data_IF_822201243740
#
_entry.id   IF_822201243740
#
_cell.length_a   1.000
_cell.length_b   1.000
_cell.length_c   1.000
_cell.angle_alpha   90.00
_cell.angle_beta   90.00
_cell.angle_gamma   90.00
#
_symmetry.space_group_name_H-M   'P 1'
#
loop_
_entity.id
_entity.type
_entity.pdbx_description
1 polymer ?
#
# COMPACT_ATOMS: atom_id res chain seq x y z
N UNK A 1 12.66 -3.73 32.73
CA UNK A 1 11.34 -4.50 31.97
C UNK A 1 11.92 -3.55 31.45
N UNK A 2 11.55 -4.25 29.96
CA UNK A 2 12.11 -3.67 28.51
C UNK A 2 10.83 -3.05 28.27
N UNK A 3 11.42 -1.60 27.44
CA UNK A 3 10.47 -0.59 27.30
C UNK A 3 10.03 -0.89 25.20
N UNK A 4 10.21 -1.97 25.24
CA UNK A 4 10.25 -3.05 24.10
C UNK A 4 8.60 -2.72 23.53
N UNK A 5 8.09 -2.69 21.92
CA UNK A 5 7.06 -2.40 21.59
C UNK A 5 6.71 -3.71 20.89
N UNK A 6 5.56 -4.57 21.48
CA UNK A 6 5.02 -6.04 20.45
C UNK A 6 4.30 -5.46 19.43
N UNK A 7 4.22 -5.99 18.08
CA UNK A 7 4.05 -6.07 17.02
C UNK A 7 3.34 -6.96 16.73
N UNK A 8 2.14 -6.84 16.53
CA UNK A 8 1.41 -8.65 15.68
C UNK A 8 1.02 -8.11 14.04
N UNK A 9 1.31 -9.02 12.80
CA UNK A 9 0.93 -9.09 11.95
C UNK A 9 0.03 -10.02 11.33
N UNK A 10 -1.14 -9.73 10.79
CA UNK A 10 -2.51 -10.74 10.24
C UNK A 10 -2.34 -10.37 8.82
N UNK A 11 -1.78 -11.74 8.54
CA UNK A 11 -1.23 -11.85 6.95
C UNK A 11 0.17 -11.95 6.47
N UNK A 12 1.19 -12.96 6.61
CA UNK A 12 2.18 -13.04 6.16
C UNK A 12 2.51 -13.41 4.37
N UNK A 13 1.87 -12.26 3.46
CA UNK A 13 2.56 -12.44 2.39
C UNK A 13 3.42 -11.19 2.27
N UNK A 14 3.60 -10.90 0.93
CA UNK A 14 4.88 -9.65 0.85
C UNK A 14 4.85 -8.43 2.08
N UNK A 15 3.31 -7.60 2.08
CA UNK A 15 3.63 -6.73 2.61
C UNK A 15 3.65 -7.01 4.20
N UNK A 16 3.19 -8.43 4.92
CA UNK A 16 3.27 -8.70 6.09
C UNK A 16 4.37 -9.15 6.77
N UNK A 17 5.50 -9.72 5.31
CA UNK A 17 6.58 -10.42 5.80
C UNK A 17 7.63 -9.10 6.02
N UNK A 18 7.31 -7.86 4.85
CA UNK A 18 7.92 -6.96 5.15
C UNK A 18 7.88 -6.52 6.44
N UNK A 19 6.66 -5.92 7.02
CA UNK A 19 6.28 -5.38 8.21
C UNK A 19 7.37 -6.22 9.38
N UNK A 20 6.72 -7.18 9.51
CA UNK A 20 8.05 -8.86 10.58
C UNK A 20 9.50 -8.57 10.21
N UNK A 21 9.82 -8.36 9.09
CA UNK A 21 11.34 -8.04 8.68
C UNK A 21 11.72 -6.86 9.05
N UNK A 22 11.07 -5.76 9.56
CA UNK A 22 11.73 -4.46 9.20
C UNK A 22 11.33 -4.53 10.64
N UNK A 23 10.38 -4.55 11.56
CA UNK A 23 10.63 -4.62 13.04
C UNK A 23 11.25 -5.41 13.72
N UNK A 24 11.10 -6.71 13.00
CA UNK A 24 11.47 -8.43 13.66
C UNK A 24 13.39 -8.44 13.55
N UNK A 25 14.08 -7.82 12.39
CA UNK A 25 15.56 -7.82 12.09
C UNK A 25 16.21 -7.67 13.53
N UNK A 26 17.28 -8.85 13.18
CA UNK A 26 17.97 -9.32 14.49
C UNK A 26 18.77 -8.64 15.45
N UNK A 27 18.73 -7.49 15.09
CA UNK A 27 19.90 -6.59 16.17
C UNK A 27 18.40 -5.37 17.00
N UNK A 28 17.39 -5.41 16.97
CA UNK A 28 16.55 -4.95 17.48
C UNK A 28 16.12 -5.44 18.86
N UNK A 29 16.54 -5.76 19.49
CA UNK A 29 15.68 -5.71 21.21
C UNK A 29 14.60 -5.24 21.83
N UNK A 30 14.31 -4.29 20.80
CA UNK A 30 13.63 -3.10 21.34
C UNK A 30 11.92 -4.08 21.12
N UNK A 31 12.07 -4.84 20.29
CA UNK A 31 10.16 -5.17 19.41
C UNK A 31 10.11 -6.48 19.49
N UNK A 32 9.22 -7.27 19.82
CA UNK A 32 8.82 -8.59 19.48
C UNK A 32 7.93 -8.91 18.87
N UNK A 33 8.03 -9.53 17.39
CA UNK A 33 7.44 -9.76 16.07
C UNK A 33 6.45 -10.66 16.04
N UNK A 34 5.31 -10.83 15.87
CA UNK A 34 4.03 -12.18 16.02
C UNK A 34 3.53 -12.07 14.42
N UNK A 35 3.23 -13.28 14.04
CA UNK A 35 2.86 -13.34 12.95
C UNK A 35 1.80 -14.42 12.56
N UNK A 36 0.30 -13.23 12.52
CA UNK A 36 -0.61 -14.84 11.98
C UNK A 36 -0.71 -15.02 10.33
N UNK A 37 -0.78 -15.93 9.52
CA UNK A 37 -1.58 -16.63 8.27
C UNK A 37 -2.31 -17.38 8.22
N UNK A 38 -3.28 -17.82 7.43
CA UNK A 38 -4.53 -19.09 6.98
C UNK A 38 -2.82 -19.64 7.07
N UNK A 39 -2.02 -19.92 6.41
CA UNK A 39 -0.90 -20.39 5.50
C UNK A 39 0.04 -20.85 6.91
N UNK A 40 -0.01 -21.91 7.54
CA UNK A 40 0.47 -22.10 8.92
C UNK A 40 2.40 -22.36 8.61
N UNK A 41 2.85 -22.12 7.54
CA UNK A 41 4.01 -22.37 7.34
C UNK A 41 4.20 -20.75 7.42
N UNK A 42 3.69 -19.75 7.55
CA UNK A 42 4.49 -18.30 7.26
C UNK A 42 3.38 -17.31 8.72
N UNK A 43 2.46 -18.19 9.66
CA UNK A 43 2.81 -17.79 10.89
C UNK A 43 3.71 -18.50 11.92
N UNK A 44 4.07 -17.49 12.82
CA UNK A 44 4.81 -17.61 14.42
C UNK A 44 4.11 -18.25 15.23
N UNK A 45 2.62 -17.65 15.37
CA UNK A 45 1.74 -17.21 16.63
C UNK A 45 0.33 -17.49 15.82
N UNK A 46 -0.48 -18.27 16.53
CA UNK A 46 -2.11 -18.27 16.67
C UNK A 46 -2.54 -16.99 16.39
N UNK A 47 -3.68 -16.56 16.08
CA UNK A 47 -4.72 -15.76 15.81
C UNK A 47 -4.71 -14.78 16.95
N UNK A 48 -5.11 -15.45 17.77
CA UNK A 48 -5.51 -15.26 19.39
C UNK A 48 -4.42 -14.44 19.86
N UNK A 49 -3.74 -15.20 19.85
CA UNK A 49 -1.82 -14.78 20.54
C UNK A 49 -1.52 -13.96 19.43
N UNK A 50 -1.36 -13.25 18.42
CA UNK A 50 -1.02 -12.45 17.71
C UNK A 50 -1.70 -11.07 18.07
N UNK A 51 -3.15 -11.37 18.02
CA UNK A 51 -3.57 -10.16 18.79
C UNK A 51 -3.40 -9.84 20.07
N UNK A 52 -4.04 -10.48 20.73
CA UNK A 52 -3.93 -9.95 22.27
C UNK A 52 -2.59 -10.11 23.04
N UNK A 53 -1.44 -10.35 22.18
CA UNK A 53 -0.15 -10.05 22.71
C UNK A 53 0.77 -8.88 22.25
N UNK A 54 0.21 -7.77 21.44
CA UNK A 54 0.59 -7.03 20.55
C UNK A 54 0.31 -5.45 20.91
N UNK A 55 1.22 -4.67 21.07
CA UNK A 55 0.72 -3.34 21.05
C UNK A 55 -0.32 -2.50 19.83
N UNK A 56 0.99 -2.84 18.96
CA UNK A 56 0.56 -2.88 17.17
C UNK A 56 -0.13 -3.83 16.83
N UNK A 57 -1.04 -4.03 16.17
CA UNK A 57 -1.46 -5.11 15.07
C UNK A 57 -2.01 -4.97 13.47
N UNK A 58 -1.03 -5.01 12.79
CA UNK A 58 -1.18 -4.87 11.23
C UNK A 58 -1.75 -5.95 10.71
N UNK A 59 -2.42 -5.29 9.85
CA UNK A 59 -3.38 -5.76 8.91
C UNK A 59 -3.27 -5.61 7.53
N UNK A 60 -2.37 -7.11 7.13
CA UNK A 60 -1.71 -6.89 6.01
C UNK A 60 -2.23 -8.33 5.15
N UNK A 61 -4.06 -7.79 5.23
CA UNK A 61 -4.52 -8.42 3.73
C UNK A 61 -5.21 -8.49 2.60
N UNK A 62 -4.91 -9.34 1.69
CA UNK A 62 -5.64 -9.03 0.36
C UNK A 62 -6.72 -8.45 0.16
N UNK A 63 -6.90 -7.70 -0.58
CA UNK A 63 -7.93 -6.78 -1.23
C UNK A 63 -8.15 -6.88 -2.49
N UNK A 64 -8.50 -8.18 -2.95
CA UNK A 64 -8.54 -8.08 -4.29
C UNK A 64 -9.64 -7.26 -5.52
N UNK A 65 -9.38 -7.70 -6.79
CA UNK A 65 -10.32 -6.68 -7.65
C UNK A 65 -11.89 -7.89 -7.36
N UNK A 66 -13.12 -7.12 -7.39
CA UNK A 66 -13.91 -7.82 -7.77
C UNK A 66 -14.99 -8.03 -9.74
N UNK A 67 -15.72 -8.62 -10.13
CA UNK A 67 -16.06 -8.52 -11.09
C UNK A 67 -16.25 -7.45 -11.63
N UNK A 68 -16.89 -6.27 -11.32
CA UNK A 68 -17.10 -4.91 -11.42
C UNK A 68 -15.79 -4.11 -11.43
N UNK A 69 -14.71 -4.62 -11.07
CA UNK A 69 -13.60 -3.86 -10.72
C UNK A 69 -13.52 -3.12 -9.77
N UNK A 70 -13.89 -3.38 -8.85
CA UNK A 70 -14.14 -2.34 -7.63
C UNK A 70 -13.60 -3.22 -6.34
N UNK A 71 -12.88 -2.62 -5.17
CA UNK A 71 -12.05 -3.35 -4.46
C UNK A 71 -12.71 -4.22 -3.34
N UNK A 72 -12.50 -5.58 -3.37
CA UNK A 72 -13.32 -6.64 -2.10
C UNK A 72 -12.56 -6.19 -0.97
N UNK A 73 -13.17 -5.79 0.15
CA UNK A 73 -13.01 -5.43 1.54
C UNK A 73 -13.03 -6.57 2.49
N UNK A 74 -13.69 -7.57 1.72
CA UNK A 74 -14.29 -8.74 2.62
C UNK A 74 -13.63 -9.36 3.59
N UNK A 75 -12.28 -9.94 3.04
CA UNK A 75 -11.14 -9.74 3.75
C UNK A 75 -10.63 -8.99 5.43
N UNK A 76 -10.73 -7.80 4.97
CA UNK A 76 -10.32 -6.67 5.89
C UNK A 76 -11.59 -6.86 7.15
N UNK A 77 -12.79 -6.96 6.39
CA UNK A 77 -13.72 -6.78 7.20
C UNK A 77 -14.27 -8.05 8.10
N UNK A 78 -14.33 -9.47 7.09
CA UNK A 78 -13.85 -10.71 8.56
C UNK A 78 -13.02 -10.11 9.69
N UNK A 79 -11.78 -10.26 9.13
CA UNK A 79 -10.24 -10.20 10.43
C UNK A 79 -10.67 -9.45 11.05
N UNK A 80 -11.32 -7.91 10.82
CA UNK A 80 -11.91 -6.67 11.83
C UNK A 80 -12.90 -7.41 12.84
N UNK A 81 -13.32 -8.31 12.06
CA UNK A 81 -15.04 -8.87 13.38
C UNK A 81 -14.26 -9.62 14.21
N UNK A 82 -13.28 -10.40 13.91
CA UNK A 82 -12.25 -11.11 14.47
C UNK A 82 -11.58 -10.55 15.89
N UNK A 83 -10.59 -9.81 15.18
CA UNK A 83 -9.86 -8.95 15.85
C UNK A 83 -10.79 -8.21 16.85
N UNK A 84 -11.80 -7.49 17.17
CA UNK A 84 -12.90 -6.46 17.67
C UNK A 84 -12.78 -7.07 18.53
N UNK A 85 -13.17 -8.38 18.86
CA UNK A 85 -13.61 -9.37 20.26
C UNK A 85 -12.63 -9.21 21.03
N UNK A 86 -11.38 -9.02 20.54
CA UNK A 86 -9.76 -9.66 21.36
C UNK A 86 -9.16 -8.24 21.79
N UNK A 87 -9.48 -7.23 21.05
CA UNK A 87 -8.59 -6.22 20.59
C UNK A 87 -9.06 -5.14 22.15
N UNK A 88 -7.80 -4.92 22.63
CA UNK A 88 -8.11 -3.69 24.21
C UNK A 88 -7.54 -2.28 23.12
N UNK A 89 -9.05 -1.46 23.12
CA UNK A 89 -9.39 -0.29 22.60
C UNK A 89 -9.07 0.71 23.13
N UNK A 90 -8.11 0.58 24.56
CA UNK A 90 -7.49 1.23 25.41
C UNK A 90 -6.04 1.24 25.58
N UNK A 91 -5.09 0.35 24.83
CA UNK A 91 -3.96 -0.23 25.25
C UNK A 91 -3.44 -0.32 23.43
N UNK A 92 -4.32 -0.92 22.74
CA UNK A 92 -3.98 -1.33 21.28
C UNK A 92 -4.17 -0.76 20.29
N UNK A 93 -3.23 -0.48 19.08
CA UNK A 93 -3.69 -0.10 18.22
C UNK A 93 -3.83 -0.77 17.12
N UNK A 94 -4.99 -0.73 16.19
CA UNK A 94 -4.82 -1.46 14.84
C UNK A 94 -4.59 -0.76 13.28
N UNK A 95 -3.72 -1.21 12.73
CA UNK A 95 -3.16 -0.20 11.57
C UNK A 95 -3.64 -1.45 10.42
N UNK A 96 -4.24 -0.65 10.12
CA UNK A 96 -4.46 -1.22 8.41
C UNK A 96 -3.32 -0.75 7.18
N UNK A 97 -2.81 -1.82 7.00
CA UNK A 97 -2.01 -1.92 5.82
C UNK A 97 -2.10 -2.01 4.69
N UNK A 98 -3.07 -2.71 4.27
CA UNK A 98 -3.65 -2.71 3.18
C UNK A 98 -4.29 -1.92 2.26
N UNK A 99 -4.02 -1.69 1.12
CA UNK A 99 -4.42 -1.09 0.18
C UNK A 99 -6.28 -0.92 0.50
N UNK A 100 -7.07 0.04 0.82
CA UNK A 100 -8.61 -0.13 1.40
C UNK A 100 -9.29 1.56 0.52
N UNK A 101 -9.96 1.57 0.06
CA UNK A 101 -10.72 2.63 -0.18
C UNK A 101 -10.91 3.98 0.37
N UNK A 102 -10.54 5.25 -0.17
CA UNK A 102 -10.73 6.11 1.47
C UNK A 102 -12.26 6.38 1.74
N UNK A 103 -12.27 6.19 3.62
CA UNK A 103 -13.02 6.50 4.16
C UNK A 103 -13.47 4.93 4.70
N UNK A 104 -12.47 3.95 4.68
CA UNK A 104 -12.60 2.53 4.99
C UNK A 104 -11.95 2.62 6.86
N UNK A 105 -11.12 3.04 7.40
CA UNK A 105 -10.60 3.09 8.60
C UNK A 105 -11.55 4.09 9.36
N UNK A 106 -11.95 5.04 9.06
CA UNK A 106 -13.00 5.58 9.83
C UNK A 106 -13.94 4.76 10.38
N UNK A 107 -14.65 4.72 8.86
CA UNK A 107 -15.90 3.47 8.97
C UNK A 107 -16.02 2.41 9.91
N UNK A 108 -14.89 1.49 9.79
CA UNK A 108 -14.45 0.52 10.97
C UNK A 108 -14.28 0.78 11.90
N UNK A 109 -13.18 2.14 12.42
CA UNK A 109 -13.01 2.64 13.60
C UNK A 109 -14.58 3.05 14.65
N UNK A 110 -15.41 3.71 13.40
CA UNK A 110 -16.61 4.11 13.88
C UNK A 110 -17.21 2.60 14.49
N UNK A 111 -17.26 1.54 13.31
CA UNK A 111 -18.20 0.48 13.89
C UNK A 111 -17.48 -0.18 14.76
N UNK A 112 -16.71 -0.43 14.93
CA UNK A 112 -15.90 -1.29 16.09
C UNK A 112 -15.57 -0.26 17.18
N UNK A 113 -15.78 0.99 17.82
CA UNK A 113 -15.40 1.43 18.59
C UNK A 113 -13.71 1.55 19.29
N UNK A 114 -13.06 1.16 18.12
CA UNK A 114 -11.32 0.88 18.00
C UNK A 114 -10.53 2.18 17.12
N UNK A 115 -9.02 2.23 18.34
CA UNK A 115 -8.29 2.78 17.21
C UNK A 115 -7.56 2.24 16.13
N UNK A 116 -8.05 2.81 14.77
CA UNK A 116 -8.16 2.11 13.97
C UNK A 116 -6.99 3.15 13.51
N UNK A 117 -5.75 3.14 12.38
CA UNK A 117 -5.00 3.93 12.19
C UNK A 117 -4.56 3.46 10.22
N UNK A 118 -4.73 4.29 9.54
CA UNK A 118 -4.46 4.19 8.27
C UNK A 118 -2.90 4.61 8.00
N UNK A 119 -2.08 2.95 7.28
CA UNK A 119 -0.47 3.31 7.09
C UNK A 119 -0.57 2.21 5.89
N UNK A 120 -0.41 2.84 4.45
CA UNK A 120 -0.73 2.40 3.47
C UNK A 120 0.83 2.00 3.24
N UNK A 121 1.60 1.14 1.93
CA UNK A 121 2.67 0.35 1.66
C UNK A 121 2.54 1.36 0.44
N UNK A 122 3.90 1.23 0.18
CA UNK A 122 4.64 1.89 -1.57
C UNK A 122 5.47 0.67 -1.02
N UNK A 123 5.95 -0.46 -1.57
CA UNK A 123 6.32 -1.72 -1.44
C UNK A 123 6.18 -1.74 -2.74
N UNK A 124 7.43 -2.15 -3.81
CA UNK A 124 7.45 -2.97 -5.03
C UNK A 124 7.66 -4.79 -4.43
N UNK A 125 6.72 -5.89 -4.77
CA UNK A 125 6.88 -6.81 -4.81
C UNK A 125 8.91 -7.66 -4.59
N UNK A 126 8.81 -7.47 -5.48
CA UNK A 126 10.45 -7.93 -5.77
C UNK A 126 11.56 -7.46 -4.54
N UNK A 127 11.35 -6.32 -3.90
CA UNK A 127 11.87 -6.09 -3.03
C UNK A 127 10.97 -5.13 -1.91
N UNK A 128 10.26 -5.33 -1.20
CA UNK A 128 9.35 -5.03 -0.42
C UNK A 128 9.71 -5.60 1.08
N UNK A 129 10.98 -6.37 1.23
CA UNK A 129 11.61 -6.00 2.41
C UNK A 129 12.61 -5.08 2.68
N UNK A 130 13.47 -5.01 1.21
CA UNK A 130 14.19 -3.86 1.42
C UNK A 130 13.52 -2.20 1.12
N UNK A 131 12.51 -2.32 0.23
CA UNK A 131 11.64 -0.65 0.42
C UNK A 131 10.93 -0.16 1.92
N UNK A 132 10.43 -1.44 2.74
CA UNK A 132 10.15 -1.57 3.62
C UNK A 132 11.22 -0.51 4.65
N UNK A 133 12.05 -1.10 4.63
CA UNK A 133 13.15 -0.49 5.36
C UNK A 133 14.22 0.88 5.12
N UNK A 134 13.77 1.28 3.64
CA UNK A 134 14.75 2.15 3.00
C UNK A 134 13.50 2.89 2.71
N UNK A 135 12.44 3.09 3.27
CA UNK A 135 10.73 3.47 2.85
C UNK A 135 11.19 5.04 2.91
N UNK A 136 11.11 6.23 2.23
CA UNK A 136 11.61 8.17 1.43
C UNK A 136 10.99 8.61 2.58
N UNK A 137 9.00 7.48 2.67
CA UNK A 137 8.43 8.25 3.96
C UNK A 137 7.42 7.19 4.28
N UNK A 138 6.53 7.45 5.44
CA UNK A 138 5.71 6.69 6.10
C UNK A 138 4.24 7.28 6.10
N UNK A 139 3.82 7.24 5.67
CA UNK A 139 1.82 7.61 5.78
C UNK A 139 1.29 7.24 6.51
N UNK A 140 0.79 7.91 7.68
CA UNK A 140 0.01 7.69 8.94
C UNK A 140 -1.35 8.40 9.16
N UNK A 141 -2.32 7.82 9.35
CA UNK A 141 -3.69 8.51 8.85
C UNK A 141 -4.32 8.11 9.90
N UNK A 142 -4.97 8.76 10.45
CA UNK A 142 -5.90 9.09 12.16
C UNK A 142 -6.39 9.67 12.57
N UNK A 143 -7.84 9.61 12.15
CA UNK A 143 -8.88 10.31 12.70
C UNK A 143 -9.04 10.79 14.88
N UNK A 144 -7.84 9.71 15.00
CA UNK A 144 -7.74 9.30 17.09
C UNK A 144 -5.93 10.30 16.62
N UNK A 145 -5.53 11.60 17.32
CA UNK A 145 -4.86 11.81 17.82
C UNK A 145 -3.29 11.29 18.07
N UNK A 146 -3.88 10.43 19.17
CA UNK A 146 -2.74 9.82 20.09
C UNK A 146 -2.57 8.52 19.51
N UNK A 147 -3.32 7.45 19.00
CA UNK A 147 -3.36 6.64 17.79
C UNK A 147 -2.03 6.94 16.53
N UNK A 148 -2.43 7.85 16.10
CA UNK A 148 -1.28 8.31 14.72
C UNK A 148 0.27 8.52 15.80
N UNK A 149 0.42 9.56 17.06
CA UNK A 149 1.02 9.27 17.26
C UNK A 149 2.16 8.27 18.11
N UNK A 150 1.47 7.24 18.42
CA UNK A 150 1.85 6.21 18.72
C UNK A 150 2.40 5.40 17.43
N UNK A 151 1.94 5.31 16.77
CA UNK A 151 2.44 4.41 15.01
C UNK A 151 3.57 5.42 14.29
N UNK A 152 3.95 6.88 15.05
CA UNK A 152 4.37 7.80 14.45
C UNK A 152 5.96 6.81 15.11
N UNK A 153 5.61 7.10 16.95
CA UNK A 153 6.71 6.44 17.79
C UNK A 153 7.11 5.37 17.33
N UNK A 154 6.52 4.52 17.08
CA UNK A 154 6.77 2.75 16.85
C UNK A 154 7.58 3.27 15.51
N UNK A 155 7.72 4.00 14.79
CA UNK A 155 8.24 3.85 13.19
C UNK A 155 9.74 4.80 13.72
N UNK A 156 9.40 5.69 14.38
CA UNK A 156 10.67 6.50 14.51
C UNK A 156 12.05 6.02 15.16
N UNK A 157 11.21 5.24 16.68
CA UNK A 157 11.96 4.07 17.39
C UNK A 157 12.80 2.74 16.58
N UNK A 158 12.23 2.61 15.61
CA UNK A 158 12.77 1.47 14.38
C UNK A 158 13.56 2.39 12.93
N UNK A 159 12.61 3.85 12.78
CA UNK A 159 13.73 3.80 11.49
C UNK A 159 13.67 5.53 11.44
N UNK A 160 15.02 6.12 12.35
CA UNK A 160 14.84 7.52 12.45
C UNK A 160 15.32 8.46 11.79
N UNK A 161 15.57 7.95 10.54
CA UNK A 161 15.75 9.09 9.18
C UNK A 161 14.59 9.00 8.04
N UNK A 162 13.90 8.38 8.30
CA UNK A 162 12.46 7.99 7.46
C UNK A 162 11.49 9.76 7.32
N UNK A 163 11.22 10.51 6.63
CA UNK A 163 9.68 11.66 6.94
C UNK A 163 8.16 10.88 6.87
N UNK A 164 7.80 11.68 8.04
CA UNK A 164 6.86 11.12 8.57
C UNK A 164 5.30 12.13 7.59
N UNK A 165 4.33 11.45 7.23
CA UNK A 165 3.56 12.73 6.78
C UNK A 165 2.74 11.75 7.92
N UNK A 166 1.75 12.52 8.78
CA UNK A 166 0.43 12.05 9.50
C UNK A 166 -0.39 12.51 9.40
N UNK A 167 -1.73 12.55 8.85
CA UNK A 167 -3.22 13.42 8.63
C UNK A 167 -3.82 12.20 9.02
N UNK A 168 -5.08 12.52 8.31
CA UNK A 168 -6.51 11.91 8.81
C UNK A 168 -6.76 10.58 8.18
N UNK A 169 -7.18 9.65 8.42
CA UNK A 169 -7.23 8.04 7.81
C UNK A 169 -7.59 8.46 6.28
N UNK A 170 -8.48 9.32 6.01
CA UNK A 170 -8.98 9.49 4.76
C UNK A 170 -8.33 9.88 3.91
N UNK A 171 -7.79 10.46 4.01
CA UNK A 171 -6.52 11.24 3.51
C UNK A 171 -5.40 10.34 3.24
N UNK A 172 -5.17 9.54 4.14
CA UNK A 172 -3.98 8.72 3.76
C UNK A 172 -4.22 7.46 3.40
N UNK A 173 -5.27 7.11 3.19
CA UNK A 173 -5.93 6.33 2.03
C UNK A 173 -6.21 6.53 0.73
N UNK A 174 -6.82 7.97 0.17
CA UNK A 174 -6.15 8.40 -0.30
C UNK A 174 -4.95 8.91 -1.17
N UNK A 175 -3.92 9.00 -0.41
CA UNK A 175 -3.10 9.42 -0.58
C UNK A 175 -2.16 7.90 -1.79
N UNK A 176 -2.79 6.69 -1.14
CA UNK A 176 -2.16 5.34 -2.15
C UNK A 176 -2.53 5.68 -2.92
N UNK A 177 -4.15 5.77 -3.04
CA UNK A 177 -4.54 5.74 -4.60
C UNK A 177 -4.17 6.79 -5.32
N UNK A 178 -3.53 7.81 -5.15
CA UNK A 178 -3.06 8.92 -6.02
C UNK A 178 -2.06 8.55 -6.37
N UNK A 179 -0.92 8.43 -5.72
CA UNK A 179 0.42 7.68 -6.31
C UNK A 179 0.56 6.41 -7.47
N UNK A 180 -0.50 5.54 -6.32
CA UNK A 180 -0.95 4.82 -7.57
C UNK A 180 -1.21 4.63 -8.80
N UNK A 181 -2.44 5.63 -8.87
CA UNK A 181 -2.98 6.13 -10.04
C UNK A 181 -2.29 6.82 -11.48
N UNK A 182 -1.32 7.64 -10.09
CA UNK A 182 -0.58 8.85 -10.75
C UNK A 182 0.89 8.43 -12.16
N UNK A 183 1.58 6.98 -11.21
CA UNK A 183 2.25 6.10 -12.19
C UNK A 183 1.67 5.34 -13.33
N UNK A 184 0.29 4.68 -13.18
CA UNK A 184 -0.20 4.08 -14.34
C UNK A 184 -0.39 5.50 -15.61
N UNK A 185 -1.26 6.54 -14.93
CA UNK A 185 -1.24 7.53 -15.91
C UNK A 185 0.21 7.87 -16.70
N UNK A 186 1.53 7.94 -15.85
CA UNK A 186 2.64 8.09 -16.34
C UNK A 186 3.22 7.16 -16.97
N UNK A 187 3.06 6.06 -16.72
CA UNK A 187 3.52 4.70 -17.87
C UNK A 187 2.76 4.68 -19.11
N UNK A 188 1.49 4.88 -19.22
CA UNK A 188 0.50 5.13 -20.41
C UNK A 188 1.12 6.39 -21.31
N UNK A 189 1.19 6.93 -20.65
CA UNK A 189 2.10 8.57 -21.30
C UNK A 189 3.55 7.80 -22.16
N UNK A 190 4.09 7.72 -21.17
CA UNK A 190 5.32 6.88 -21.66
C UNK A 190 5.72 6.40 -22.70
N UNK A 191 4.33 5.00 -22.92
CA UNK A 191 4.47 4.13 -23.76
C UNK A 191 3.95 4.81 -24.72
N UNK A 192 2.86 5.82 -24.67
CA UNK A 192 2.17 6.58 -25.58
C UNK A 192 3.21 7.34 -26.52
N UNK A 193 4.43 8.11 -25.88
CA UNK A 193 5.39 8.76 -26.17
C UNK A 193 6.75 7.80 -27.03
N UNK A 194 6.66 6.63 -26.63
CA UNK A 194 7.36 5.91 -26.81
C UNK A 194 6.98 5.49 -28.95
N UNK A 195 6.12 5.03 -28.70
CA UNK A 195 5.30 4.83 -29.67
C UNK A 195 5.40 5.90 -31.07
N UNK A 196 5.04 6.83 -30.71
CA UNK A 196 5.18 8.29 -31.36
C UNK A 196 6.61 8.26 -31.48
N UNK A 197 7.59 8.41 -30.60
CA UNK A 197 9.43 8.45 -30.87
C UNK A 197 9.45 7.61 -31.92
N UNK A 198 9.68 6.29 -32.04
CA UNK A 198 9.68 5.15 -32.53
C UNK A 198 9.25 5.34 -33.69
N UNK A 199 7.80 6.35 -34.30
CA UNK A 199 7.49 6.59 -35.77
C UNK A 199 8.33 7.54 -36.54
N UNK A 200 9.11 8.16 -35.41
CA UNK A 200 10.22 9.30 -36.25
C UNK A 200 11.60 8.84 -35.82
N UNK A 201 11.84 7.87 -35.49
CA UNK A 201 13.30 7.22 -35.32
C UNK A 201 13.96 8.00 -34.72
N UNK A 202 13.28 8.34 -33.55
CA UNK A 202 13.72 9.02 -32.11
C UNK A 202 14.92 8.01 -31.69
N UNK A 203 16.02 8.44 -30.76
CA UNK A 203 16.41 7.69 -29.86
C UNK A 203 15.96 7.73 -29.11
N UNK A 204 15.32 6.95 -28.03
CA UNK A 204 14.39 6.59 -26.86
C UNK A 204 15.04 6.52 -25.70
N UNK A 205 16.35 6.11 -25.60
CA UNK A 205 17.57 6.24 -24.01
C UNK A 205 17.87 7.47 -24.48
N UNK A 206 18.00 8.30 -25.04
CA UNK A 206 18.30 9.63 -25.34
C UNK A 206 17.06 10.77 -24.69
N UNK A 207 15.98 10.29 -25.40
CA UNK A 207 15.14 11.12 -25.04
C UNK A 207 14.65 10.63 -23.36
N UNK A 208 14.92 9.90 -23.14
CA UNK A 208 14.08 9.51 -21.71
C UNK A 208 15.29 10.51 -20.85
N UNK A 209 16.51 10.21 -20.89
CA UNK A 209 18.01 10.84 -20.69
C UNK A 209 17.42 12.53 -20.16
N UNK A 210 17.01 13.05 -21.70
CA UNK A 210 16.59 14.77 -21.50
C UNK A 210 15.53 14.75 -20.82
N UNK A 211 14.29 13.96 -20.90
CA UNK A 211 13.26 13.81 -19.92
C UNK A 211 13.58 14.00 -18.56
N UNK A 212 14.10 13.20 -17.83
CA UNK A 212 14.27 13.00 -16.21
C UNK A 212 15.53 14.09 -15.53
N UNK A 213 16.34 14.73 -16.77
CA UNK A 213 17.30 15.56 -16.53
C UNK A 213 16.81 16.78 -16.30
N UNK A 214 15.25 17.49 -16.35
CA UNK A 214 14.59 18.18 -15.45
C UNK A 214 14.20 17.78 -14.68
N UNK A 215 14.47 18.44 -13.42
CA UNK A 215 14.21 18.12 -11.80
C UNK A 215 13.37 17.77 -11.43
N UNK A 216 11.91 18.42 -12.32
CA UNK A 216 10.43 18.39 -11.93
C UNK A 216 9.87 17.03 -12.27
N UNK A 217 10.71 16.18 -13.18
CA UNK A 217 10.63 15.05 -13.31
C UNK A 217 11.02 13.95 -12.86
N UNK A 218 10.06 13.07 -11.68
CA UNK A 218 10.83 11.92 -11.17
C UNK A 218 11.57 11.22 -12.29
N UNK A 219 12.72 10.55 -11.76
CA UNK A 219 13.03 9.19 -12.79
C UNK A 219 12.55 7.71 -13.04
N UNK A 220 11.64 7.52 -11.56
CA UNK A 220 10.93 5.90 -11.62
C UNK A 220 9.45 6.16 -13.00
N UNK A 221 9.33 5.06 -12.95
CA UNK A 221 8.24 4.47 -13.85
C UNK A 221 8.30 5.33 -15.37
N UNK A 222 9.39 5.26 -15.73
CA UNK A 222 9.47 6.01 -17.13
C UNK A 222 10.23 5.09 -18.32
N UNK A 223 10.43 3.54 -17.81
CA UNK A 223 11.35 2.42 -18.66
C UNK A 223 10.41 2.15 -19.44
N UNK A 224 10.16 2.05 -20.97
CA UNK A 224 9.65 1.97 -21.91
C UNK A 224 10.55 0.87 -22.96
N UNK A 225 10.03 -1.03 -22.77
CA UNK A 225 9.30 -1.52 -21.97
C UNK A 225 9.68 -1.61 -20.94
N UNK A 226 8.59 -2.24 -19.90
CA UNK A 226 9.14 -2.14 -18.52
C UNK A 226 9.94 -3.38 -17.53
N UNK A 227 10.36 -3.58 -16.62
CA UNK A 227 10.89 -4.62 -16.11
C UNK A 227 11.06 -5.68 -16.53
N UNK A 228 9.24 -5.98 -16.50
CA UNK A 228 8.92 -7.20 -17.25
C UNK A 228 9.08 -8.03 -18.72
N UNK A 229 9.49 -6.73 -19.24
CA UNK A 229 10.05 -6.76 -20.99
C UNK A 229 8.53 -6.40 -21.75
N UNK A 230 7.48 -6.12 -21.36
CA UNK A 230 6.38 -5.81 -21.95
C UNK A 230 5.82 -4.32 -21.47
N UNK A 231 5.25 -3.85 -22.83
CA UNK A 231 4.52 -2.74 -22.93
C UNK A 231 3.54 -2.27 -21.64
N UNK A 232 3.04 -1.37 -21.68
CA UNK A 232 2.29 -0.53 -20.20
C UNK A 232 2.29 -0.83 -18.67
N UNK A 233 1.73 -1.16 -18.25
CA UNK A 233 1.41 -1.42 -16.53
C UNK A 233 0.82 -3.07 -16.37
N UNK A 234 1.52 -3.69 -15.47
CA UNK A 234 1.07 -5.05 -14.92
C UNK A 234 1.19 -5.03 -14.13
N UNK A 235 0.88 -6.78 -13.14
CA UNK A 235 0.95 -6.69 -12.27
C UNK A 235 -0.50 -6.98 -11.25
N UNK A 236 0.09 -7.09 -10.07
CA UNK A 236 -1.52 -7.17 -9.19
C UNK A 236 -2.06 -5.52 -8.55
N UNK A 237 -0.72 -4.11 -8.55
CA UNK A 237 -1.36 -3.21 -8.19
C UNK A 237 -1.76 -2.18 -8.84
N UNK A 238 -1.19 -1.76 -9.83
CA UNK A 238 -1.57 -1.00 -10.62
C UNK A 238 -3.13 -0.99 -11.51
N UNK A 239 -3.29 -2.26 -11.95
CA UNK A 239 -4.51 -2.50 -12.67
C UNK A 239 -5.34 -2.11 -11.72
N UNK A 240 -5.26 -2.84 -10.60
CA UNK A 240 -6.73 -2.97 -9.29
C UNK A 240 -6.77 -1.57 -8.64
N UNK A 241 -6.11 -0.88 -8.66
CA UNK A 241 -5.87 0.44 -7.93
C UNK A 241 -6.35 1.38 -9.00
N UNK A 242 -6.06 1.35 -10.18
CA UNK A 242 -6.84 2.61 -11.30
C UNK A 242 -8.29 2.16 -11.03
N UNK A 243 -8.30 0.93 -11.53
CA UNK A 243 -9.75 0.44 -11.88
C UNK A 243 -10.50 0.76 -10.60
N UNK A 244 -10.29 0.82 -9.35
CA UNK A 244 -11.08 0.21 -7.85
C UNK A 244 -11.11 2.37 -7.47
N UNK A 245 -10.31 3.04 -8.06
CA UNK A 245 -9.97 4.41 -8.09
C UNK A 245 -11.14 4.86 -9.16
N UNK A 246 -11.43 4.71 -10.30
CA UNK A 246 -12.58 4.89 -10.99
C UNK A 246 -13.81 4.43 -10.60
N UNK A 247 -14.01 3.47 -10.25
CA UNK A 247 -15.16 3.08 -9.95
C UNK A 247 -15.66 4.09 -8.46
N UNK A 248 -15.03 3.74 -7.16
CA UNK A 248 -14.64 4.80 -6.43
C UNK A 248 -15.46 5.98 -7.04
N UNK A 249 -14.97 6.99 -8.09
CA UNK A 249 -14.99 8.13 -7.97
C UNK A 249 -16.53 8.19 -8.76
N UNK A 250 -16.48 6.89 -9.55
CA UNK A 250 -17.92 6.94 -10.05
C UNK A 250 -19.22 7.03 -9.05
N UNK A 251 -19.23 6.44 -8.16
CA UNK A 251 -20.14 5.95 -7.37
C UNK A 251 -20.25 7.85 -6.23
N UNK A 252 -19.39 8.26 -6.63
CA UNK A 252 -19.50 10.17 -6.13
C UNK A 252 -19.78 11.12 -7.25
N UNK A 253 -19.72 10.56 -8.10
CA UNK A 253 -20.69 11.52 -9.65
C UNK A 253 -19.56 12.17 -9.98
N UNK A 254 -17.97 11.61 -9.91
CA UNK A 254 -16.91 12.03 -10.26
C UNK A 254 -16.30 11.60 -11.88
N UNK A 255 -16.16 12.38 -13.22
CA UNK A 255 -15.80 11.59 -14.27
C UNK A 255 -14.12 11.71 -14.32
N UNK A 256 -13.94 10.52 -14.61
CA UNK A 256 -11.91 10.49 -13.98
C UNK A 256 -11.49 9.92 -15.61
N UNK A 257 -12.25 10.84 -16.46
CA UNK A 257 -11.58 11.04 -18.08
C UNK A 257 -10.04 10.59 -17.98
N UNK A 258 -8.86 11.47 -17.67
CA UNK A 258 -7.66 11.15 -17.57
C UNK A 258 -7.66 9.41 -16.80
N UNK A 259 -8.13 8.83 -15.96
CA UNK A 259 -7.72 7.22 -15.53
C UNK A 259 -8.23 6.45 -16.29
N UNK A 260 -9.55 7.19 -16.58
CA UNK A 260 -9.71 5.87 -17.81
C UNK A 260 -9.24 5.87 -19.31
N UNK A 261 -8.47 7.14 -19.28
CA UNK A 261 -7.65 7.14 -20.51
C UNK A 261 -6.63 6.47 -20.96
N UNK A 262 -5.71 6.77 -19.21
CA UNK A 262 -5.19 5.92 -19.74
C UNK A 262 -4.94 4.31 -19.16
N UNK A 263 -6.03 3.74 -18.89
CA UNK A 263 -6.40 2.29 -18.44
C UNK A 263 -6.83 1.92 -19.89
N UNK A 264 -7.55 2.36 -20.52
CA UNK A 264 -8.12 2.01 -21.80
C UNK A 264 -6.55 1.77 -22.93
N UNK A 265 -5.88 3.07 -22.85
CA UNK A 265 -4.17 3.39 -23.33
C UNK A 265 -3.75 1.99 -22.82
N UNK A 266 -3.64 1.43 -22.09
CA UNK A 266 -2.59 0.01 -21.30
C UNK A 266 -3.48 -1.28 -21.70
N UNK A 267 -4.91 -0.90 -22.08
CA UNK A 267 -5.48 -2.22 -22.87
C UNK A 267 -5.12 -2.64 -23.88
N UNK A 268 -5.11 -1.65 -24.89
CA UNK A 268 -4.99 -1.64 -25.83
C UNK A 268 -3.35 -2.19 -26.53
N UNK A 269 -1.88 -2.02 -25.28
CA UNK A 269 -0.68 -1.69 -25.65
C UNK A 269 -0.06 -3.38 -24.79
N UNK A 270 -1.16 -3.72 -23.75
CA UNK A 270 -0.79 -4.84 -22.99
C UNK A 270 -1.14 -6.26 -23.73
N UNK A 271 -0.25 -7.22 -23.39
CA UNK A 271 -0.26 -8.38 -24.21
C UNK A 271 -1.28 -9.44 -23.50
N UNK A 272 -1.36 -9.05 -22.07
CA UNK A 272 -2.33 -10.01 -20.77
C UNK A 272 -3.69 -9.39 -20.74
N UNK A 273 -4.42 -10.22 -20.61
CA UNK A 273 -5.74 -10.49 -20.24
C UNK A 273 -5.87 -10.05 -18.99
N UNK A 274 -6.16 -8.38 -18.94
CA UNK A 274 -6.04 -7.72 -17.40
C UNK A 274 -8.00 -7.24 -16.98
N UNK A 275 -8.98 -7.73 -17.53
CA UNK A 275 -10.26 -7.79 -18.10
C UNK A 275 -10.57 -8.59 -17.12
#
# INVERSE_FOLDING_TARGET
MGTGYSVGVIGGGFVGSAVAFGFGSSNSYDFEVKVYDLDPNKSTHSFEETVTQSDFIFMCLPTPSREDMSIDLSYIEKSMEQVSKLVDPFEQTVVIKSTVIPGTCRRLSKKYGLNIVSNPEFLTERRAKWDFINAAQVVIGSDEKDAGSKVKSLYEKRFSSMKYLVTDSTTAEFVKYMLNCFFSVKLSFMNEMYQVGQSFGVDWDDAVTGLVSDSRVGDSHVTVPGPDGKFGFGGHCFPKDINAMIRFAERLGVDTKVLKAAWDKNLDIREENLR
#
